data_IF_479833231233
#
_entry.id   IF_479833231233
#
_cell.length_a   1.000
_cell.length_b   1.000
_cell.length_c   1.000
_cell.angle_alpha   90.00
_cell.angle_beta   90.00
_cell.angle_gamma   90.00
#
_symmetry.space_group_name_H-M   'P 1'
#
loop_
_entity.id
_entity.type
_entity.pdbx_description
1 polymer ?
#
# COMPACT_ATOMS: atom_id res chain seq x y z
N UNK A 1 -10.96 -26.78 -3.27
CA UNK A 1 -9.30 -27.40 -3.65
C UNK A 1 -8.92 -26.43 -4.93
N UNK A 2 -7.98 -25.38 -4.64
CA UNK A 2 -7.37 -24.31 -5.92
C UNK A 2 -6.27 -24.78 -5.77
N UNK A 3 -5.50 -25.44 -6.87
CA UNK A 3 -4.45 -26.06 -7.29
C UNK A 3 -3.24 -24.22 -6.69
N UNK A 4 -2.61 -24.79 -5.82
CA UNK A 4 -1.36 -24.03 -5.66
C UNK A 4 -0.19 -24.46 -6.91
N UNK A 5 0.02 -22.84 -7.26
CA UNK A 5 1.13 -23.51 -8.38
C UNK A 5 2.03 -23.66 -7.90
N UNK A 6 2.78 -24.25 -8.36
CA UNK A 6 4.36 -24.81 -7.61
C UNK A 6 5.53 -23.48 -7.99
N UNK A 7 5.74 -22.68 -7.28
CA UNK A 7 6.52 -21.57 -7.03
C UNK A 7 7.79 -22.25 -6.82
N UNK A 8 8.49 -22.90 -7.44
CA UNK A 8 10.24 -22.83 -7.18
C UNK A 8 10.77 -21.73 -6.32
N UNK A 9 10.43 -21.82 -5.03
CA UNK A 9 11.39 -21.53 -4.38
C UNK A 9 12.27 -21.28 -3.70
N UNK A 10 13.81 -21.38 -3.93
CA UNK A 10 14.79 -21.08 -3.28
C UNK A 10 15.05 -20.24 -1.83
N UNK A 11 14.68 -21.18 -1.28
CA UNK A 11 15.10 -20.61 0.38
C UNK A 11 16.21 -20.77 0.98
N UNK A 12 17.08 -20.40 1.39
CA UNK A 12 18.36 -20.05 1.48
C UNK A 12 18.36 -20.21 3.22
N UNK A 13 18.49 -21.83 3.59
CA UNK A 13 17.86 -21.99 4.93
C UNK A 13 19.59 -21.69 5.42
N UNK A 14 20.75 -22.34 4.79
CA UNK A 14 22.39 -22.43 5.41
C UNK A 14 22.84 -21.56 4.77
N UNK A 15 24.20 -21.25 5.49
CA UNK A 15 25.31 -20.34 4.96
C UNK A 15 26.11 -20.76 3.28
N UNK A 16 25.74 -20.19 2.45
CA UNK A 16 26.61 -20.94 1.56
C UNK A 16 27.09 -19.51 0.83
N UNK A 17 28.48 -19.50 0.57
CA UNK A 17 29.31 -18.62 -0.23
C UNK A 17 28.95 -17.98 -1.77
N UNK A 18 28.30 -18.97 -2.82
CA UNK A 18 27.73 -18.41 -3.68
C UNK A 18 26.48 -19.38 -3.71
N UNK A 19 25.60 -18.77 -4.06
CA UNK A 19 23.97 -19.97 -4.18
C UNK A 19 23.82 -19.98 -6.18
N UNK A 20 24.73 -20.41 -6.92
CA UNK A 20 24.52 -20.99 -7.93
C UNK A 20 22.75 -21.67 -8.51
N UNK A 21 22.08 -21.09 -9.35
CA UNK A 21 20.95 -21.39 -9.80
C UNK A 21 21.14 -22.40 -11.00
N UNK A 22 21.28 -23.70 -10.54
CA UNK A 22 21.62 -24.48 -12.06
C UNK A 22 20.27 -24.75 -12.33
N UNK A 23 19.17 -25.50 -11.83
CA UNK A 23 18.39 -26.72 -12.32
C UNK A 23 17.32 -25.83 -12.98
N UNK A 24 16.84 -26.58 -14.39
CA UNK A 24 16.17 -26.40 -15.55
C UNK A 24 14.59 -26.31 -14.87
N UNK A 25 13.89 -25.12 -15.55
CA UNK A 25 12.58 -24.84 -15.54
C UNK A 25 12.03 -23.69 -15.83
N UNK A 26 10.50 -23.70 -16.86
CA UNK A 26 10.14 -22.67 -17.27
C UNK A 26 9.02 -22.35 -15.85
N UNK A 27 9.39 -22.41 -14.49
CA UNK A 27 8.48 -21.72 -13.27
C UNK A 27 9.27 -20.74 -13.02
N UNK A 28 8.06 -19.76 -12.39
CA UNK A 28 8.90 -18.90 -11.59
C UNK A 28 9.55 -19.08 -10.68
N UNK A 29 10.81 -18.54 -10.71
CA UNK A 29 11.95 -19.09 -9.95
C UNK A 29 11.40 -17.41 -8.88
N UNK A 30 11.09 -17.80 -7.78
CA UNK A 30 11.49 -17.11 -6.34
C UNK A 30 12.32 -17.06 -5.64
N UNK A 31 13.48 -16.28 -5.49
CA UNK A 31 14.54 -15.81 -4.93
C UNK A 31 14.19 -15.57 -3.31
N UNK A 32 14.11 -16.82 -2.36
CA UNK A 32 13.43 -15.95 -0.63
C UNK A 32 14.56 -16.41 -0.15
N UNK A 33 15.77 -14.91 -0.17
CA UNK A 33 16.90 -14.75 0.83
C UNK A 33 16.55 -14.53 2.30
N UNK A 34 16.23 -15.78 3.08
CA UNK A 34 15.62 -15.41 5.06
C UNK A 34 16.61 -15.68 5.76
N UNK A 35 17.44 -15.19 5.91
CA UNK A 35 18.08 -15.21 6.79
C UNK A 35 17.44 -15.51 8.43
N UNK A 36 17.29 -16.16 8.87
CA UNK A 36 16.69 -16.86 9.85
C UNK A 36 17.60 -17.47 10.92
N UNK A 37 18.66 -16.77 11.13
CA UNK A 37 19.61 -17.33 12.43
C UNK A 37 19.01 -17.47 13.65
N UNK A 38 19.17 -18.74 13.87
CA UNK A 38 18.95 -19.49 15.31
C UNK A 38 19.48 -18.77 16.54
N UNK A 39 20.32 -17.51 16.16
CA UNK A 39 20.95 -17.06 17.82
C UNK A 39 21.45 -15.73 16.97
N UNK A 40 21.46 -14.70 17.34
CA UNK A 40 21.11 -13.13 16.59
C UNK A 40 22.89 -13.47 16.92
N UNK A 41 23.74 -14.19 17.12
CA UNK A 41 25.49 -14.30 16.80
C UNK A 41 25.98 -15.38 15.54
N UNK A 42 24.52 -15.97 14.85
CA UNK A 42 24.82 -16.64 13.84
C UNK A 42 25.27 -15.89 12.43
N UNK A 43 26.34 -14.81 12.79
CA UNK A 43 26.50 -14.06 11.39
C UNK A 43 27.13 -14.46 10.33
N UNK A 44 27.06 -15.02 9.23
CA UNK A 44 27.55 -15.52 7.75
C UNK A 44 29.26 -14.70 7.75
N UNK A 45 30.35 -15.58 8.12
CA UNK A 45 31.34 -14.88 7.93
C UNK A 45 31.80 -14.49 7.10
N UNK A 46 31.34 -14.36 5.82
CA UNK A 46 31.66 -14.01 4.58
C UNK A 46 30.44 -13.27 3.75
N UNK A 47 30.47 -12.53 2.66
CA UNK A 47 29.18 -12.40 1.83
C UNK A 47 28.60 -13.08 1.15
N UNK A 48 27.47 -13.19 0.61
CA UNK A 48 26.40 -14.29 0.17
C UNK A 48 26.61 -13.22 -1.70
N UNK A 49 27.48 -14.21 -1.94
CA UNK A 49 27.31 -13.60 -3.58
C UNK A 49 26.00 -14.20 -4.14
N UNK A 50 25.35 -13.36 -4.69
CA UNK A 50 23.92 -13.91 -5.79
C UNK A 50 23.90 -13.63 -6.96
N UNK A 51 25.11 -14.94 -8.08
CA UNK A 51 24.99 -14.42 -9.61
C UNK A 51 24.29 -15.43 -10.19
N UNK A 52 23.58 -15.05 -11.33
CA UNK A 52 23.19 -16.45 -12.49
C UNK A 52 24.89 -17.28 -12.61
N UNK A 53 24.36 -18.70 -12.95
CA UNK A 53 25.31 -19.41 -13.06
C UNK A 53 25.53 -19.32 -14.80
N UNK A 54 26.54 -19.28 -14.63
CA UNK A 54 27.63 -19.07 -16.38
C UNK A 54 26.84 -18.43 -17.39
N UNK A 55 27.63 -17.42 -17.82
CA UNK A 55 27.61 -17.02 -19.08
C UNK A 55 26.49 -17.65 -20.34
N UNK A 56 26.37 -18.67 -20.36
CA UNK A 56 25.25 -19.87 -21.51
C UNK A 56 24.25 -19.61 -21.04
N UNK A 57 23.60 -19.45 -20.00
CA UNK A 57 22.17 -19.59 -20.13
C UNK A 57 21.28 -18.34 -20.25
N UNK A 58 21.24 -17.86 -21.43
CA UNK A 58 20.82 -16.64 -21.69
C UNK A 58 19.34 -16.32 -21.62
N UNK A 59 18.63 -17.66 -20.83
CA UNK A 59 17.15 -17.41 -21.14
C UNK A 59 16.30 -17.51 -19.61
N UNK A 60 16.77 -17.37 -18.54
CA UNK A 60 16.34 -17.16 -17.08
C UNK A 60 15.84 -16.07 -16.40
N UNK A 61 14.68 -15.97 -16.51
CA UNK A 61 14.15 -14.40 -16.21
C UNK A 61 14.07 -14.96 -14.43
N UNK A 62 14.41 -14.33 -13.19
CA UNK A 62 13.66 -14.20 -12.20
C UNK A 62 12.76 -13.07 -11.95
N UNK A 63 11.54 -13.21 -11.82
CA UNK A 63 10.42 -12.50 -11.81
C UNK A 63 10.19 -11.88 -10.74
N UNK A 64 10.77 -13.06 -9.37
CA UNK A 64 10.32 -12.44 -8.19
C UNK A 64 11.71 -12.32 -7.61
N UNK A 65 12.19 -11.51 -6.89
CA UNK A 65 13.61 -11.49 -5.63
C UNK A 65 12.64 -11.15 -4.78
N UNK A 66 13.00 -11.61 -3.48
CA UNK A 66 12.63 -11.38 -1.82
C UNK A 66 13.65 -11.45 -0.86
N UNK A 67 14.29 -10.85 -0.42
CA UNK A 67 15.38 -10.04 0.48
C UNK A 67 14.85 -9.91 2.33
N UNK A 68 14.99 -10.93 3.28
CA UNK A 68 14.62 -10.60 3.97
C UNK A 68 15.71 -10.74 5.34
N UNK A 69 16.01 -9.60 6.00
CA UNK A 69 17.29 -9.39 6.94
C UNK A 69 16.45 -9.34 8.54
N UNK A 70 16.42 -10.18 9.49
CA UNK A 70 15.95 -9.54 10.64
C UNK A 70 16.94 -9.11 11.25
N UNK A 71 16.49 -8.28 12.73
CA UNK A 71 17.29 -6.91 13.08
C UNK A 71 18.30 -8.29 13.79
N UNK A 72 19.89 -7.36 14.59
CA UNK A 72 20.58 -8.12 14.68
C UNK A 72 21.53 -9.21 13.70
N UNK A 73 20.94 -9.44 12.28
CA UNK A 73 21.75 -9.88 11.47
C UNK A 73 22.64 -9.20 10.29
N UNK A 74 23.39 -9.39 10.17
CA UNK A 74 24.63 -8.59 8.99
C UNK A 74 24.40 -9.88 7.13
N UNK A 75 23.45 -8.78 6.78
CA UNK A 75 23.58 -9.50 5.31
C UNK A 75 24.07 -8.71 4.80
N UNK A 76 25.49 -9.68 3.85
CA UNK A 76 25.71 -8.69 3.06
C UNK A 76 25.89 -9.40 1.73
N UNK A 77 25.26 -8.68 1.18
CA UNK A 77 24.99 -9.63 -0.23
C UNK A 77 25.87 -9.11 -1.50
N UNK A 78 26.20 -9.32 -2.25
CA UNK A 78 27.00 -8.87 -3.51
C UNK A 78 26.06 -9.72 -5.23
N UNK A 79 26.57 -8.88 -6.10
CA UNK A 79 26.91 -9.11 -7.16
C UNK A 79 24.57 -9.40 -7.56
N UNK A 80 24.08 -8.91 -6.95
CA UNK A 80 22.37 -8.77 -6.99
C UNK A 80 22.08 -7.89 -8.40
N UNK A 81 22.57 -6.71 -8.45
CA UNK A 81 22.55 -6.07 -9.98
C UNK A 81 23.09 -6.44 -10.98
N UNK A 82 23.47 -7.94 -10.94
CA UNK A 82 23.69 -8.78 -11.85
C UNK A 82 22.00 -9.35 -12.62
N UNK A 83 21.15 -9.95 -11.56
CA UNK A 83 19.66 -9.93 -11.96
C UNK A 83 18.87 -9.13 -13.14
N UNK A 84 18.55 -9.71 -13.74
CA UNK A 84 17.76 -9.03 -14.93
C UNK A 84 16.47 -9.75 -15.08
N UNK A 85 15.68 -8.82 -15.68
CA UNK A 85 14.38 -9.64 -15.67
C UNK A 85 13.63 -9.26 -14.94
N UNK A 86 13.71 -8.45 -14.07
CA UNK A 86 12.78 -8.59 -12.64
C UNK A 86 11.60 -7.90 -13.11
N UNK A 87 10.31 -8.24 -12.26
CA UNK A 87 9.23 -7.64 -12.05
C UNK A 87 8.88 -7.60 -11.17
N UNK A 88 9.43 -8.29 -10.08
CA UNK A 88 9.01 -8.02 -8.39
C UNK A 88 9.99 -8.01 -7.43
N UNK A 89 9.78 -7.41 -6.27
CA UNK A 89 11.13 -7.03 -5.69
C UNK A 89 10.60 -6.80 -4.27
N UNK A 90 10.91 -7.45 -3.15
CA UNK A 90 10.50 -7.24 -1.89
C UNK A 90 11.17 -7.26 -0.92
N UNK A 91 11.32 -6.49 -0.15
CA UNK A 91 12.34 -6.06 0.79
C UNK A 91 11.78 -5.80 2.37
N UNK A 92 12.39 -7.13 2.84
CA UNK A 92 12.49 -7.08 4.57
C UNK A 92 13.38 -6.78 5.35
N UNK A 93 13.83 -5.89 5.44
CA UNK A 93 15.25 -5.92 6.51
C UNK A 93 15.46 -4.29 7.58
N UNK A 94 15.76 -5.44 8.46
CA UNK A 94 15.12 -4.45 10.21
C UNK A 94 16.75 -3.86 10.29
N UNK A 95 17.79 -3.86 9.56
CA UNK A 95 18.95 -3.69 9.98
C UNK A 95 19.72 -2.46 9.02
N UNK A 96 20.93 -2.40 10.06
CA UNK A 96 21.03 -0.61 9.20
C UNK A 96 22.50 -1.02 8.12
N UNK A 97 22.32 -1.55 6.98
CA UNK A 97 23.19 -2.05 6.13
C UNK A 97 23.05 -1.26 5.31
N UNK A 98 23.98 -0.55 4.68
CA UNK A 98 24.03 0.71 3.87
C UNK A 98 24.42 -0.19 2.64
N UNK A 99 25.15 -1.04 2.55
CA UNK A 99 26.33 -1.47 1.47
C UNK A 99 24.52 -2.63 0.65
N UNK A 100 23.66 -2.99 1.75
CA UNK A 100 22.40 -3.98 0.82
C UNK A 100 22.14 -2.20 0.39
N UNK A 101 21.32 -1.29 0.58
CA UNK A 101 20.80 -0.24 -0.31
C UNK A 101 21.83 0.35 -1.36
N UNK A 102 23.13 0.32 -2.09
CA UNK A 102 24.08 0.41 -2.86
C UNK A 102 23.42 -0.54 -4.09
N UNK A 103 23.54 -1.83 -3.65
CA UNK A 103 23.19 -3.34 -4.45
C UNK A 103 21.90 -3.08 -4.50
N UNK A 104 20.77 -2.69 -3.93
CA UNK A 104 19.06 -2.11 -4.19
C UNK A 104 19.34 -1.95 -5.44
N UNK A 105 19.30 -0.15 -4.90
CA UNK A 105 19.88 0.53 -5.97
C UNK A 105 20.08 0.06 -7.86
N UNK A 106 21.28 -0.65 -7.58
CA UNK A 106 21.91 -0.93 -8.59
C UNK A 106 21.00 -2.07 -9.28
N UNK A 107 19.96 -2.87 -8.55
CA UNK A 107 19.38 -3.16 -9.11
C UNK A 107 18.33 -3.00 -9.42
N UNK A 108 17.54 -1.99 -8.96
CA UNK A 108 16.55 -1.34 -9.26
C UNK A 108 16.46 -0.55 -11.02
N UNK A 109 17.96 0.07 -10.75
CA UNK A 109 18.24 0.82 -12.00
C UNK A 109 18.04 0.13 -13.13
N UNK A 110 19.05 -1.21 -13.02
CA UNK A 110 19.39 -2.73 -13.82
C UNK A 110 17.43 -2.96 -14.62
N UNK A 111 16.59 -2.90 -13.78
CA UNK A 111 15.03 -3.79 -13.81
C UNK A 111 14.61 -2.26 -14.25
N UNK A 112 14.64 -1.05 -14.25
CA UNK A 112 14.17 -0.26 -14.36
C UNK A 112 12.55 -0.40 -15.80
N UNK A 113 12.73 -0.84 -16.55
CA UNK A 113 12.43 -1.36 -17.62
C UNK A 113 11.09 -2.53 -17.20
N UNK A 114 11.46 -3.27 -16.41
CA UNK A 114 11.02 -4.84 -16.11
C UNK A 114 10.26 -4.61 -14.45
N UNK A 115 10.58 -4.53 -13.66
CA UNK A 115 10.35 -4.02 -12.17
C UNK A 115 8.83 -3.85 -12.62
N UNK A 116 7.71 -4.37 -12.18
CA UNK A 116 6.06 -3.78 -12.14
C UNK A 116 5.64 -3.75 -10.35
N UNK A 117 6.53 -4.26 -9.50
CA UNK A 117 5.87 -4.77 -8.30
C UNK A 117 7.60 -4.65 -6.96
N UNK A 118 6.90 -3.63 -6.31
CA UNK A 118 7.89 -2.97 -5.33
C UNK A 118 7.83 -2.92 -4.03
N UNK A 119 7.84 -3.78 -3.00
CA UNK A 119 6.96 -4.12 -1.74
C UNK A 119 8.55 -4.00 -0.50
N UNK A 120 8.15 -3.13 0.30
CA UNK A 120 9.24 -2.77 1.30
C UNK A 120 8.58 -2.97 2.78
N UNK A 121 8.97 -3.69 3.24
CA UNK A 121 8.10 -4.25 4.78
C UNK A 121 8.77 -3.54 6.02
N UNK A 122 10.18 -3.12 6.06
CA UNK A 122 10.80 -2.74 7.15
C UNK A 122 12.25 -2.41 6.69
N UNK A 123 12.44 -0.40 6.68
CA UNK A 123 13.31 0.23 6.89
C UNK A 123 14.43 0.63 7.82
N UNK A 124 15.34 0.29 8.71
CA UNK A 124 15.85 0.43 10.13
C UNK A 124 16.36 1.99 10.07
N UNK A 125 16.41 2.36 8.39
CA UNK A 125 17.38 3.75 8.23
C UNK A 125 16.32 4.77 7.16
N UNK A 126 16.48 6.09 7.79
CA UNK A 126 15.91 7.05 6.66
C UNK A 126 16.67 7.15 5.61
N UNK A 127 17.86 7.66 5.53
CA UNK A 127 19.06 7.72 4.01
C UNK A 127 18.35 6.65 2.99
N UNK A 128 18.46 5.13 3.34
CA UNK A 128 18.63 4.03 2.59
C UNK A 128 17.32 3.87 1.77
N UNK A 129 15.89 4.34 2.31
CA UNK A 129 14.90 3.98 2.04
C UNK A 129 14.69 5.65 0.60
N UNK A 130 15.15 6.57 1.02
CA UNK A 130 15.25 7.40 -0.12
C UNK A 130 15.95 7.52 -1.11
N UNK A 131 17.25 7.00 -1.43
CA UNK A 131 17.73 7.06 -2.63
C UNK A 131 17.05 5.77 -3.16
N UNK A 132 16.34 4.29 -2.44
CA UNK A 132 15.61 3.65 -3.27
C UNK A 132 14.58 3.86 -4.11
N UNK A 133 13.53 5.28 -3.06
CA UNK A 133 13.04 6.03 -4.01
C UNK A 133 12.98 6.76 -5.04
N UNK A 134 14.17 7.37 -5.27
CA UNK A 134 14.41 7.96 -6.16
C UNK A 134 14.87 7.09 -7.35
N UNK A 135 15.95 6.12 -7.25
CA UNK A 135 15.15 5.14 -8.59
C UNK A 135 14.39 4.55 -8.83
N UNK A 136 13.14 4.66 -8.23
CA UNK A 136 11.68 3.69 -8.41
C UNK A 136 11.45 4.81 -9.39
N UNK A 137 11.60 6.29 -9.57
CA UNK A 137 11.05 6.77 -10.31
C UNK A 137 11.43 6.95 -11.67
N UNK A 138 12.22 6.05 -11.88
CA UNK A 138 12.30 6.17 -13.60
C UNK A 138 12.06 4.17 -14.22
N UNK A 139 11.17 3.57 -13.11
CA UNK A 139 10.62 2.26 -13.40
C UNK A 139 9.37 2.91 -14.21
N UNK A 140 9.06 1.67 -15.45
CA UNK A 140 7.82 1.97 -16.53
C UNK A 140 6.45 1.66 -15.94
N UNK A 141 6.76 0.76 -14.78
CA UNK A 141 4.80 0.54 -14.14
C UNK A 141 5.26 -0.04 -13.02
N UNK A 142 4.44 0.59 -11.74
CA UNK A 142 4.98 0.50 -10.23
C UNK A 142 3.76 0.29 -9.35
N UNK A 143 3.51 -1.06 -8.51
CA UNK A 143 2.96 -0.85 -7.52
C UNK A 143 3.64 -0.82 -6.70
N UNK A 144 3.97 0.32 -5.71
CA UNK A 144 4.72 0.14 -4.29
C UNK A 144 3.71 0.51 -3.13
N UNK A 145 4.59 -1.18 -2.19
CA UNK A 145 3.87 -0.71 -1.23
C UNK A 145 4.86 -0.72 0.22
N UNK A 146 4.51 -0.14 1.25
CA UNK A 146 5.52 0.37 2.53
C UNK A 146 4.81 -0.15 3.90
N UNK A 147 5.09 -1.27 4.17
CA UNK A 147 4.38 -1.36 5.38
C UNK A 147 4.86 -1.19 6.66
N UNK A 148 5.59 -0.75 7.01
CA UNK A 148 6.21 -0.22 8.41
C UNK A 148 7.21 1.44 7.77
N UNK A 149 6.77 2.47 8.44
CA UNK A 149 7.39 3.81 8.35
C UNK A 149 8.33 3.97 9.50
N UNK A 150 9.23 2.89 9.66
CA UNK A 150 10.61 3.67 10.96
C UNK A 150 11.25 4.50 10.26
N UNK A 151 11.25 5.26 9.17
CA UNK A 151 11.93 6.18 8.20
C UNK A 151 11.94 7.72 8.50
N UNK A 152 10.50 7.68 9.32
CA UNK A 152 9.94 9.15 9.83
C UNK A 152 9.84 9.77 8.20
N UNK A 153 9.33 10.99 8.46
CA UNK A 153 9.06 12.09 7.70
C UNK A 153 9.80 12.31 6.55
N UNK A 154 11.32 12.14 6.28
CA UNK A 154 12.08 12.64 4.88
C UNK A 154 11.62 10.77 3.76
N UNK A 155 11.54 9.69 4.60
CA UNK A 155 10.66 8.66 3.91
C UNK A 155 9.61 8.74 3.21
N UNK A 156 8.46 9.67 3.82
CA UNK A 156 7.52 9.96 3.28
C UNK A 156 7.69 11.51 2.40
N UNK A 157 8.12 12.00 2.75
CA UNK A 157 8.95 12.88 1.15
C UNK A 157 9.18 12.38 0.15
N UNK A 158 10.31 11.00 -0.02
CA UNK A 158 10.59 10.23 -1.20
C UNK A 158 9.43 9.57 -1.81
N UNK A 159 7.95 9.04 -0.82
CA UNK A 159 6.89 8.36 -1.19
C UNK A 159 6.04 9.78 -1.75
N UNK A 160 5.93 10.72 -1.81
CA UNK A 160 5.16 11.69 -2.43
C UNK A 160 5.91 12.43 -3.28
N UNK A 161 7.80 12.42 -3.46
CA UNK A 161 8.04 12.38 -4.48
C UNK A 161 7.49 11.67 -5.58
N UNK A 162 7.89 10.16 -5.69
CA UNK A 162 7.60 9.70 -6.22
C UNK A 162 6.25 9.31 -6.65
N UNK A 163 5.11 10.00 -5.84
CA UNK A 163 3.69 10.02 -6.26
C UNK A 163 3.68 10.98 -7.28
N UNK A 164 4.46 12.13 -7.38
CA UNK A 164 4.63 13.32 -7.90
C UNK A 164 5.01 13.61 -9.42
N UNK A 165 6.09 12.73 -9.73
CA UNK A 165 7.04 12.82 -10.29
C UNK A 165 6.82 11.18 -11.38
N UNK A 166 5.96 9.92 -10.93
CA UNK A 166 6.14 8.76 -11.72
C UNK A 166 5.14 9.23 -12.00
N UNK A 167 5.05 8.90 -13.84
CA UNK A 167 4.32 8.72 -15.04
C UNK A 167 3.46 7.22 -15.07
N UNK A 168 3.85 6.18 -14.31
CA UNK A 168 3.43 5.08 -14.48
C UNK A 168 3.24 4.27 -13.08
N UNK A 169 3.32 5.10 -11.84
CA UNK A 169 3.00 4.58 -10.47
C UNK A 169 1.38 4.28 -10.35
N UNK A 170 0.58 3.00 -10.59
CA UNK A 170 -0.81 2.68 -10.09
C UNK A 170 -0.83 2.69 -9.12
N UNK A 171 0.06 2.04 -7.86
CA UNK A 171 -0.45 1.64 -6.27
C UNK A 171 0.25 2.09 -5.71
N UNK A 172 -0.25 2.92 -4.49
CA UNK A 172 0.37 2.60 -3.34
C UNK A 172 -0.40 2.34 -2.45
N UNK A 173 0.56 1.98 -1.35
CA UNK A 173 0.32 1.57 0.23
C UNK A 173 1.60 1.95 1.03
N UNK A 174 0.95 3.29 1.74
CA UNK A 174 1.77 3.61 2.71
C UNK A 174 1.06 3.84 3.97
N UNK A 175 2.42 4.30 5.32
CA UNK A 175 1.33 4.47 6.79
C UNK A 175 1.89 6.03 6.93
N UNK A 176 1.01 6.40 7.37
CA UNK A 176 0.57 7.92 7.67
C UNK A 176 0.69 8.35 9.39
N UNK A 177 2.04 8.53 10.35
CA UNK A 177 2.34 8.39 11.11
C UNK A 177 2.50 10.04 12.26
N UNK A 178 2.35 10.89 11.39
CA UNK A 178 1.94 12.13 11.76
C UNK A 178 1.26 13.21 10.63
N UNK A 179 0.47 14.58 10.86
CA UNK A 179 -0.56 15.39 10.71
C UNK A 179 0.76 16.16 9.03
N UNK A 180 2.00 16.23 9.46
CA UNK A 180 2.73 16.69 8.09
C UNK A 180 2.67 15.49 6.88
N UNK A 181 2.54 14.28 7.41
CA UNK A 181 2.45 13.61 6.31
C UNK A 181 0.96 13.11 5.62
N UNK A 182 -0.30 13.50 6.51
CA UNK A 182 -1.55 13.33 5.70
C UNK A 182 -0.87 14.52 4.62
N UNK A 183 -0.51 15.75 5.39
CA UNK A 183 -0.57 17.26 4.38
C UNK A 183 -0.19 16.94 2.96
N UNK A 184 0.79 16.15 3.40
CA UNK A 184 2.14 16.17 2.03
C UNK A 184 1.69 15.21 1.05
N UNK A 185 0.73 13.97 1.97
CA UNK A 185 -0.06 12.54 0.92
C UNK A 185 -1.18 13.26 -0.05
N UNK A 186 -1.88 14.58 0.76
CA UNK A 186 -3.02 15.27 0.27
C UNK A 186 -2.29 16.40 -1.17
N UNK A 187 -1.46 16.59 -0.30
CA UNK A 187 -1.13 17.44 -1.98
C UNK A 187 -0.27 17.19 -3.10
N UNK A 188 0.27 16.22 -2.96
CA UNK A 188 0.43 14.76 -3.73
C UNK A 188 -0.85 14.20 -4.37
N UNK A 189 -1.66 13.85 -3.85
CA UNK A 189 -2.90 13.05 -4.43
C UNK A 189 -3.76 14.38 -5.07
N UNK A 190 -3.60 15.46 -4.44
CA UNK A 190 -4.91 16.66 -5.59
C UNK A 190 -4.03 16.74 -7.45
N UNK A 191 -2.61 16.77 -7.37
CA UNK A 191 -2.37 17.00 -8.49
C UNK A 191 -1.76 15.52 -9.48
N UNK A 192 -1.86 14.17 -8.65
CA UNK A 192 -1.40 12.62 -9.27
C UNK A 192 -2.35 12.67 -10.36
N UNK A 193 -2.13 12.14 -11.06
CA UNK A 193 -3.06 11.71 -12.56
C UNK A 193 -2.35 10.19 -13.50
N UNK A 194 -1.65 9.64 -12.07
CA UNK A 194 -1.55 8.15 -12.43
C UNK A 194 -2.13 7.05 -11.90
N UNK A 195 -2.06 7.48 -10.65
CA UNK A 195 -2.16 6.84 -9.42
C UNK A 195 -3.97 6.37 -9.47
N UNK A 196 -4.54 4.97 -9.50
CA UNK A 196 -5.69 4.34 -9.61
C UNK A 196 -6.04 4.06 -8.21
N UNK A 197 -5.13 3.34 -7.65
CA UNK A 197 -5.28 3.08 -6.34
C UNK A 197 -4.30 3.55 -5.18
N UNK A 198 -5.07 3.92 -4.02
CA UNK A 198 -4.15 4.25 -2.82
C UNK A 198 -5.13 3.69 -1.76
N UNK A 199 -3.69 3.40 -1.32
CA UNK A 199 -3.83 2.37 0.57
C UNK A 199 -2.99 3.55 1.36
N UNK A 200 -4.16 3.73 2.65
CA UNK A 200 -3.37 4.12 3.53
C UNK A 200 -3.53 3.91 5.12
N UNK A 201 -2.24 3.36 5.87
CA UNK A 201 -2.68 3.20 7.16
C UNK A 201 -2.77 4.48 8.01
N UNK A 202 -3.65 4.82 8.36
CA UNK A 202 -3.11 6.16 9.51
C UNK A 202 -3.35 5.28 11.07
N UNK A 203 -2.08 5.73 11.61
CA UNK A 203 -1.58 5.41 13.08
C UNK A 203 -1.83 6.80 14.11
N UNK A 204 -2.99 7.74 13.62
CA UNK A 204 -3.06 8.82 14.40
C UNK A 204 -4.38 9.34 14.34
N UNK A 205 -4.62 10.18 15.29
CA UNK A 205 -5.62 11.08 15.89
C UNK A 205 -5.58 12.43 14.88
N UNK A 206 -5.10 12.55 13.74
CA UNK A 206 -5.07 13.74 12.98
C UNK A 206 -6.47 14.05 11.88
N UNK A 207 -7.06 15.29 11.47
CA UNK A 207 -7.78 15.29 10.91
C UNK A 207 -7.26 14.69 9.67
N UNK A 208 -7.91 14.48 8.62
CA UNK A 208 -7.99 13.91 7.08
C UNK A 208 -8.65 14.44 5.96
N UNK A 209 -9.17 15.86 6.43
CA UNK A 209 -9.46 17.11 5.75
C UNK A 209 -8.70 16.78 4.30
N UNK A 210 -7.49 16.90 4.41
CA UNK A 210 -6.75 17.37 3.18
C UNK A 210 -6.78 16.14 2.47
N UNK A 211 -7.34 14.88 2.60
CA UNK A 211 -7.02 13.68 1.74
C UNK A 211 -8.37 13.77 1.25
N UNK A 212 -9.48 14.08 1.58
CA UNK A 212 -10.45 14.21 1.01
C UNK A 212 -10.72 15.29 -0.09
N UNK A 213 -10.29 16.52 0.50
CA UNK A 213 -10.26 17.72 0.08
C UNK A 213 -9.27 17.71 -1.63
N UNK A 214 -8.52 16.68 -1.70
CA UNK A 214 -7.44 16.00 -2.92
C UNK A 214 -8.72 15.30 -3.50
N UNK A 215 -8.54 14.51 -3.05
CA UNK A 215 -9.87 13.62 -3.72
C UNK A 215 -11.21 14.19 -4.65
N UNK A 216 -11.85 15.34 -3.41
CA UNK A 216 -12.62 16.30 -4.95
C UNK A 216 -12.24 16.44 -5.71
N UNK A 217 -10.97 16.82 -6.07
CA UNK A 217 -10.16 17.40 -7.25
C UNK A 217 -9.42 16.39 -8.25
N UNK A 218 -9.22 15.22 -7.45
CA UNK A 218 -8.32 13.98 -8.26
C UNK A 218 -9.58 13.29 -9.12
N UNK A 219 -9.08 13.13 -10.12
CA UNK A 219 -9.95 12.71 -11.80
C UNK A 219 -9.65 11.49 -12.14
N UNK A 220 -8.60 10.70 -11.13
CA UNK A 220 -7.62 9.63 -11.94
C UNK A 220 -8.15 8.44 -10.78
N UNK A 221 -8.08 8.84 -9.39
CA UNK A 221 -7.77 7.68 -8.81
C UNK A 221 -9.16 6.89 -8.52
N UNK A 222 -9.28 5.94 -8.74
CA UNK A 222 -10.63 4.64 -8.50
C UNK A 222 -10.86 4.32 -6.82
N UNK A 223 -9.99 3.65 -6.48
CA UNK A 223 -9.90 3.02 -5.22
C UNK A 223 -9.08 3.56 -4.34
N UNK A 224 -10.09 3.86 -3.28
CA UNK A 224 -9.04 4.69 -1.80
C UNK A 224 -9.55 3.58 -0.66
N UNK A 225 -8.98 2.89 0.11
CA UNK A 225 -8.54 2.40 1.32
C UNK A 225 -7.74 3.13 2.05
N UNK A 226 -8.67 3.22 3.78
CA UNK A 226 -8.31 3.71 4.60
C UNK A 226 -8.18 2.79 5.62
N UNK A 227 -6.84 2.53 6.15
CA UNK A 227 -6.71 1.40 7.24
C UNK A 227 -6.60 2.03 8.37
N UNK A 228 -6.47 1.73 9.88
CA UNK A 228 -6.18 2.43 11.29
C UNK A 228 -7.36 2.55 11.73
N UNK A 229 -7.44 3.91 13.17
CA UNK A 229 -8.31 4.23 14.01
C UNK A 229 -8.52 5.63 12.88
N UNK A 230 -9.70 6.29 12.51
CA UNK A 230 -9.86 6.95 11.87
C UNK A 230 -10.90 7.71 12.61
N UNK A 231 -10.56 9.31 12.74
CA UNK A 231 -11.16 10.42 13.33
C UNK A 231 -11.35 11.06 12.92
N UNK A 232 -12.95 11.06 12.43
CA UNK A 232 -13.63 12.02 11.45
C UNK A 232 -14.27 13.31 12.29
N UNK A 233 -13.28 14.31 12.24
CA UNK A 233 -14.11 15.21 13.00
C UNK A 233 -15.24 16.01 11.98
N UNK A 234 -15.76 17.09 12.56
CA UNK A 234 -16.63 17.51 11.47
C UNK A 234 -16.38 18.06 9.90
N UNK A 235 -15.09 18.52 10.13
CA UNK A 235 -14.64 19.38 8.78
C UNK A 235 -13.95 18.16 8.00
N UNK A 236 -13.79 16.57 8.64
CA UNK A 236 -12.89 15.41 8.04
C UNK A 236 -14.36 15.02 7.52
N UNK A 237 -15.65 14.83 7.88
CA UNK A 237 -16.57 14.36 8.01
C UNK A 237 -17.58 15.18 5.96
N UNK A 238 -17.26 16.47 6.77
CA UNK A 238 -17.69 17.54 5.43
C UNK A 238 -16.67 17.23 4.11
N UNK A 239 -15.26 17.38 4.41
CA UNK A 239 -14.80 17.41 3.39
C UNK A 239 -14.80 15.61 2.31
N UNK A 240 -15.13 14.61 3.21
CA UNK A 240 -15.46 13.24 2.83
C UNK A 240 -16.68 13.53 1.86
N UNK A 241 -18.24 14.07 2.26
CA UNK A 241 -19.33 14.37 1.71
C UNK A 241 -19.25 15.20 0.55
N UNK A 242 -18.27 15.77 0.97
CA UNK A 242 -18.10 17.19 -0.47
C UNK A 242 -17.28 16.40 -1.68
N UNK A 243 -16.48 15.57 -1.54
CA UNK A 243 -15.59 15.02 -2.56
C UNK A 243 -16.18 13.38 -2.71
N UNK A 244 -17.32 13.38 -2.06
CA UNK A 244 -18.50 11.75 -2.18
C UNK A 244 -19.14 12.37 -3.40
N UNK A 245 -19.47 13.88 -3.07
CA UNK A 245 -20.70 14.22 -4.18
C UNK A 245 -20.01 14.83 -5.42
N UNK A 246 -19.22 15.33 -5.21
CA UNK A 246 -18.37 15.65 -6.77
C UNK A 246 -17.35 15.23 -7.30
N UNK A 247 -16.74 13.93 -7.06
CA UNK A 247 -16.09 13.02 -7.39
C UNK A 247 -16.40 12.02 -8.60
N UNK A 248 -16.55 12.49 -9.71
CA UNK A 248 -16.81 11.19 -10.67
C UNK A 248 -16.11 10.01 -11.05
N UNK A 249 -14.57 10.00 -10.32
CA UNK A 249 -14.09 9.11 -10.49
C UNK A 249 -13.67 8.01 -9.60
N UNK A 250 -14.18 8.11 -8.45
CA UNK A 250 -13.81 7.15 -7.68
C UNK A 250 -15.00 6.26 -7.36
N UNK A 251 -14.57 5.17 -7.60
CA UNK A 251 -15.23 3.65 -8.03
C UNK A 251 -15.88 3.09 -6.38
N UNK A 252 -14.53 3.23 -5.45
CA UNK A 252 -14.02 2.06 -4.61
C UNK A 252 -13.76 2.81 -3.22
N UNK A 253 -14.82 3.42 -2.44
CA UNK A 253 -13.83 4.05 -1.02
C UNK A 253 -14.54 3.14 -0.10
N UNK A 254 -13.08 2.83 0.86
CA UNK A 254 -13.17 2.04 2.17
C UNK A 254 -12.94 2.13 3.35
N UNK A 255 -13.18 2.26 4.11
CA UNK A 255 -12.40 3.35 5.87
C UNK A 255 -13.05 1.76 6.67
N UNK A 256 -11.98 1.46 7.51
CA UNK A 256 -12.16 0.59 8.73
C UNK A 256 -12.46 1.70 10.01
N UNK A 257 -12.74 1.27 10.96
CA UNK A 257 -12.66 1.91 12.29
C UNK A 257 -13.25 3.33 12.31
N UNK A 258 -13.99 3.40 11.57
CA UNK A 258 -14.24 5.70 11.74
C UNK A 258 -14.80 5.96 13.16
N UNK A 259 -14.44 6.82 13.78
CA UNK A 259 -14.99 7.47 14.87
C UNK A 259 -15.66 8.59 14.43
N UNK A 260 -16.91 8.85 14.42
CA UNK A 260 -17.32 10.12 14.24
C UNK A 260 -17.65 10.76 15.30
N UNK A 261 -17.35 12.38 15.34
CA UNK A 261 -17.66 13.15 16.47
C UNK A 261 -19.04 13.15 16.85
N UNK A 262 -19.60 13.47 15.74
CA UNK A 262 -21.26 13.61 15.86
C UNK A 262 -22.09 12.86 14.71
N UNK A 263 -23.63 12.86 14.72
CA UNK A 263 -24.54 12.05 13.83
C UNK A 263 -24.56 12.54 12.26
N UNK A 264 -24.08 13.81 12.93
CA UNK A 264 -24.24 14.73 11.29
C UNK A 264 -23.60 14.34 10.35
N UNK A 265 -22.10 14.12 10.31
CA UNK A 265 -21.48 13.54 9.42
C UNK A 265 -22.12 12.70 9.17
N UNK A 266 -22.89 11.60 9.04
CA UNK A 266 -23.50 10.41 8.30
C UNK A 266 -25.00 11.15 7.46
N UNK A 267 -25.32 12.11 8.29
CA UNK A 267 -26.35 12.37 7.33
C UNK A 267 -25.87 13.32 6.22
N UNK A 268 -25.01 13.95 6.23
CA UNK A 268 -23.87 14.67 5.18
C UNK A 268 -23.61 13.57 4.04
N UNK A 269 -23.23 12.64 4.37
CA UNK A 269 -22.68 11.15 3.81
C UNK A 269 -24.12 10.91 3.13
N UNK A 270 -25.00 10.75 3.36
CA UNK A 270 -26.04 10.34 2.69
C UNK A 270 -26.39 11.53 1.97
N UNK A 271 -26.74 12.63 1.95
CA UNK A 271 -26.83 13.34 0.88
C UNK A 271 -25.61 13.71 -0.08
N UNK A 272 -24.69 13.02 -0.25
CA UNK A 272 -23.55 13.44 -0.56
C UNK A 272 -23.77 11.97 -1.74
N UNK A 273 -24.00 10.59 -1.34
CA UNK A 273 -23.88 9.67 -2.06
C UNK A 273 -25.59 9.90 -2.73
N UNK A 274 -26.39 10.48 -2.30
CA UNK A 274 -28.00 10.42 -2.91
C UNK A 274 -27.88 11.15 -4.67
N UNK A 275 -26.20 11.79 -4.72
CA UNK A 275 -26.00 12.74 -5.71
C UNK A 275 -24.91 12.12 -6.52
N UNK A 276 -24.32 11.08 -5.81
CA UNK A 276 -22.91 10.59 -6.26
C UNK A 276 -23.58 9.29 -7.56
N UNK A 277 -22.96 9.65 -8.68
CA UNK A 277 -23.12 8.48 -9.94
C UNK A 277 -21.84 8.14 -9.86
N UNK A 278 -20.54 7.77 -9.94
CA UNK A 278 -19.04 6.80 -9.71
C UNK A 278 -19.01 5.87 -9.01
N UNK A 279 -19.09 6.28 -7.73
CA UNK A 279 -19.21 5.35 -6.83
C UNK A 279 -19.85 3.91 -6.44
N UNK A 280 -19.27 2.64 -6.77
CA UNK A 280 -20.11 1.21 -7.08
C UNK A 280 -19.99 0.67 -5.39
N UNK A 281 -18.52 0.61 -4.39
CA UNK A 281 -18.48 -0.13 -3.60
C UNK A 281 -18.09 0.86 -2.53
N UNK A 282 -19.02 1.03 -1.77
CA UNK A 282 -18.62 1.78 -0.12
C UNK A 282 -18.42 0.89 1.02
N UNK A 283 -17.71 0.89 1.89
CA UNK A 283 -17.20 -0.16 3.33
C UNK A 283 -17.00 0.96 4.09
N UNK A 284 -17.75 1.25 4.98
CA UNK A 284 -17.41 1.82 6.07
C UNK A 284 -18.07 0.93 7.52
N UNK A 285 -16.51 1.01 8.24
CA UNK A 285 -16.88 0.58 9.86
C UNK A 285 -17.13 1.75 10.49
N UNK A 286 -18.06 1.91 11.36
CA UNK A 286 -18.10 3.31 12.32
C UNK A 286 -17.97 2.34 13.55
N UNK A 287 -17.78 3.17 14.74
CA UNK A 287 -17.89 2.60 16.01
C UNK A 287 -19.53 2.49 16.61
N UNK A 288 -20.44 4.06 16.42
CA UNK A 288 -21.14 3.98 16.49
C UNK A 288 -22.53 4.61 15.47
N UNK A 289 -23.24 3.88 14.86
CA UNK A 289 -24.55 4.92 13.74
C UNK A 289 -25.41 4.38 14.01
N UNK A 290 -26.23 5.67 14.73
CA UNK A 290 -28.13 5.47 15.26
C UNK A 290 -28.57 5.21 13.68
N UNK A 291 -29.55 4.77 14.54
CA UNK A 291 -30.75 4.45 13.46
C UNK A 291 -31.16 5.38 12.52
N UNK A 292 -31.26 6.64 12.80
CA UNK A 292 -31.87 7.85 12.05
C UNK A 292 -30.83 8.23 10.85
N UNK A 293 -29.32 7.88 11.14
CA UNK A 293 -28.37 7.89 10.10
C UNK A 293 -28.34 7.02 9.11
N UNK A 294 -28.34 5.68 9.58
CA UNK A 294 -29.17 4.59 8.73
C UNK A 294 -30.12 4.62 7.66
N UNK A 295 -31.15 5.25 8.08
CA UNK A 295 -32.40 5.39 7.53
C UNK A 295 -32.18 6.80 6.06
N UNK A 296 -31.50 7.71 6.45
CA UNK A 296 -30.74 8.76 6.12
C UNK A 296 -29.86 8.15 4.90
N UNK A 297 -29.42 6.91 4.85
CA UNK A 297 -28.41 6.23 3.96
C UNK A 297 -29.33 5.60 2.70
N UNK A 298 -30.41 4.92 3.80
CA UNK A 298 -31.06 4.21 2.86
C UNK A 298 -32.01 5.36 2.02
N UNK A 299 -32.34 6.13 2.32
CA UNK A 299 -33.25 7.21 1.25
C UNK A 299 -32.34 7.50 0.10
N UNK A 300 -30.82 7.92 0.57
CA UNK A 300 -29.87 8.02 -0.58
C UNK A 300 -29.54 6.73 -1.77
N UNK A 301 -29.61 5.62 -0.60
CA UNK A 301 -29.50 4.65 -1.79
C UNK A 301 -30.74 4.39 -2.80
N UNK A 302 -32.06 4.61 -2.43
CA UNK A 302 -32.97 4.70 -3.57
C UNK A 302 -33.05 5.77 -4.29
N UNK A 303 -32.25 6.91 -4.38
CA UNK A 303 -31.94 8.05 -5.08
C UNK A 303 -30.42 7.30 -6.08
N UNK A 304 -30.02 6.87 -5.40
CA UNK A 304 -28.00 6.28 -5.80
C UNK A 304 -28.17 5.53 -6.65
N UNK A 305 -27.73 5.59 -8.32
CA UNK A 305 -27.91 4.55 -9.22
C UNK A 305 -26.44 3.77 -9.63
N UNK A 306 -25.48 4.60 -9.14
CA UNK A 306 -24.18 3.69 -9.33
C UNK A 306 -23.82 2.72 -8.09
N UNK A 307 -24.30 3.10 -7.03
CA UNK A 307 -23.83 2.16 -5.91
C UNK A 307 -24.15 0.67 -5.89
N UNK A 308 -23.50 0.15 -6.03
CA UNK A 308 -23.57 -1.82 -6.02
C UNK A 308 -23.71 -2.03 -4.80
N UNK A 309 -22.60 -1.83 -3.63
CA UNK A 309 -22.50 -2.56 -2.95
C UNK A 309 -22.01 -1.61 -1.69
N UNK A 310 -23.20 -1.68 -0.65
CA UNK A 310 -22.99 -0.96 0.45
C UNK A 310 -22.44 -1.76 1.81
N UNK A 311 -21.34 -1.86 2.79
CA UNK A 311 -21.04 -2.65 3.70
C UNK A 311 -21.20 -1.64 4.87
N UNK A 312 -22.01 -1.31 6.20
CA UNK A 312 -21.95 -0.91 6.97
C UNK A 312 -22.00 -1.82 8.14
N UNK A 313 -21.27 -1.05 9.06
CA UNK A 313 -21.13 -1.71 10.43
C UNK A 313 -21.10 -1.17 11.94
N UNK A 314 -21.45 -0.96 12.77
CA UNK A 314 -21.26 -0.41 14.01
C UNK A 314 -22.74 0.55 14.12
N UNK A 315 -23.82 -0.34 13.77
CA UNK A 315 -25.11 0.02 14.06
C UNK A 315 -25.72 0.26 15.08
N UNK A 316 -25.74 1.10 15.46
CA UNK A 316 -26.62 0.97 17.60
C UNK A 316 -28.05 1.68 17.81
N UNK A 317 -28.89 0.72 18.27
CA UNK A 317 -29.95 1.02 18.15
C UNK A 317 -31.07 0.23 18.74
N UNK A 318 -32.34 0.42 19.62
CA UNK A 318 -33.16 -0.45 20.54
C UNK A 318 -33.60 -1.48 19.61
N UNK A 319 -34.60 -2.90 19.98
CA UNK A 319 -35.45 -3.41 19.67
C UNK A 319 -36.25 -2.83 18.41
N UNK A 320 -37.13 -1.88 18.88
CA UNK A 320 -38.19 -1.17 18.00
C UNK A 320 -37.51 0.06 17.29
N UNK A 321 -36.36 0.45 17.44
CA UNK A 321 -35.49 0.97 16.27
C UNK A 321 -35.07 0.31 14.90
N UNK A 322 -34.83 -0.99 15.60
CA UNK A 322 -34.29 -1.94 14.22
C UNK A 322 -35.12 -2.38 13.99
N UNK A 323 -36.84 -2.94 14.41
CA UNK A 323 -37.39 -2.92 13.90
C UNK A 323 -37.97 -2.25 12.66
N UNK A 324 -38.32 -0.83 12.94
CA UNK A 324 -37.98 0.54 12.03
C UNK A 324 -37.42 0.28 10.31
N UNK A 325 -35.93 0.17 10.81
CA UNK A 325 -35.16 -0.57 9.30
C UNK A 325 -35.80 -1.41 9.18
N UNK A 326 -35.81 -2.88 9.37
CA UNK A 326 -36.87 -3.83 8.66
C UNK A 326 -37.85 -3.68 7.55
N UNK A 327 -39.15 -2.54 8.48
CA UNK A 327 -40.32 -2.08 7.58
C UNK A 327 -39.69 -1.20 6.59
N UNK A 328 -38.85 -0.53 6.44
CA UNK A 328 -38.44 0.67 5.54
C UNK A 328 -37.43 -0.16 4.12
N UNK A 329 -36.59 -0.96 4.80
CA UNK A 329 -35.79 -1.59 3.44
C UNK A 329 -36.43 -2.21 2.69
#
# INVERSE_FOLDING_TARGET
MSQSKNHNSISVIQWQRQLDFDRPCGAELSLVCSIRARSPFERPPFPIHLSPSSSTLVYRRFRLLCITERAGTHLELRDIHTITGLETLIISCEGHNQRIADEIDALIERNRNTLKKFDICEVGQRRNGLAMLESLVACESLTFKSYYNNGGTPYMDGVVNLMRVSTRLREVFAQLICKREISLMGKALKTNCTLTKLSLCIATQYSIEELFAALELNKHLKEFFLYGTIYMNMSSARAAALALQKNACLQTLSMKHVILDDGEGMSQWSEALSKNCALEFLSIHCEHVGVSEVLGLCKALHANKSLKTLKLQGVIGTEEERCVLAFHS
#
